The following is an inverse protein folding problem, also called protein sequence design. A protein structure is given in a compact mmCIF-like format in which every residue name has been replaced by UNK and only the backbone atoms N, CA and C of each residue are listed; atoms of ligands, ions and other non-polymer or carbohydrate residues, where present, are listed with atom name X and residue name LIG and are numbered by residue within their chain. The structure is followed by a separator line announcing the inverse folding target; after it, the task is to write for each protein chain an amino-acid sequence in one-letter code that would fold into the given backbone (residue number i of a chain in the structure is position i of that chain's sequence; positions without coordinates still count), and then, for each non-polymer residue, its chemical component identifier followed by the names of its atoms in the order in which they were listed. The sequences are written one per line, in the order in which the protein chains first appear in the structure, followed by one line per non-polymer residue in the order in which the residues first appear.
data_IF_403265436862
#
_entry.id   IF_403265436862
#
_cell.length_a   1.000
_cell.length_b   1.000
_cell.length_c   1.000
_cell.angle_alpha   90.00
_cell.angle_beta   90.00
_cell.angle_gamma   90.00
#
_symmetry.space_group_name_H-M   'P 1'
#
loop_
_entity.id
_entity.type
_entity.pdbx_description
1 polymer ?
#
# COMPACT_ATOMS: atom_id res chain seq x y z
N UNK A 1 -54.76 -31.72 5.11
CA UNK A 1 -54.24 -31.64 6.24
C UNK A 1 -52.90 -31.57 5.70
N UNK A 2 -51.71 -31.44 6.84
CA UNK A 2 -50.10 -31.09 6.87
C UNK A 2 -49.52 -31.97 7.29
N UNK A 3 -48.12 -32.27 6.78
CA UNK A 3 -46.58 -32.33 7.03
C UNK A 3 -46.05 -32.46 5.73
N UNK A 4 -45.17 -32.25 4.88
CA UNK A 4 -43.61 -32.09 5.30
C UNK A 4 -42.92 -33.17 5.79
N UNK A 5 -42.01 -33.73 4.67
CA UNK A 5 -40.15 -33.25 5.20
C UNK A 5 -39.54 -34.36 3.81
N UNK A 6 -38.38 -33.92 3.14
CA UNK A 6 -37.41 -34.57 2.52
C UNK A 6 -37.31 -34.94 1.60
N UNK A 7 -37.81 -34.59 0.06
CA UNK A 7 -37.12 -35.39 -0.78
C UNK A 7 -35.71 -35.60 -0.78
N UNK A 8 -35.22 -37.08 -0.55
CA UNK A 8 -34.56 -37.80 -1.31
C UNK A 8 -34.73 -38.30 -2.96
N UNK A 9 -34.61 -38.03 -4.26
CA UNK A 9 -34.64 -37.58 -5.00
C UNK A 9 -34.17 -36.99 -5.65
N UNK A 10 -33.08 -36.80 -7.03
CA UNK A 10 -33.45 -37.85 -7.94
C UNK A 10 -31.67 -37.38 -8.87
N UNK A 11 -31.28 -38.05 -9.63
CA UNK A 11 -31.11 -38.95 -10.51
C UNK A 11 -29.96 -39.44 -11.31
N UNK A 12 -29.89 -40.82 -10.89
CA UNK A 12 -30.18 -42.12 -11.66
C UNK A 12 -29.16 -42.16 -13.11
N UNK A 13 -28.73 -43.28 -13.53
CA UNK A 13 -27.41 -43.34 -14.58
C UNK A 13 -27.61 -43.48 -15.83
N UNK A 14 -26.92 -43.52 -16.89
CA UNK A 14 -26.67 -44.63 -17.86
C UNK A 14 -25.05 -44.98 -18.15
N UNK A 15 -24.96 -46.10 -18.20
CA UNK A 15 -23.75 -46.08 -18.82
C UNK A 15 -23.46 -46.01 -20.39
N UNK A 16 -22.33 -45.86 -20.83
CA UNK A 16 -21.75 -46.77 -22.22
C UNK A 16 -20.22 -47.44 -22.23
N UNK A 17 -20.49 -48.73 -22.35
CA UNK A 17 -19.06 -49.28 -22.50
C UNK A 17 -18.81 -49.57 -24.30
N UNK A 18 -17.58 -48.90 -24.55
CA UNK A 18 -16.62 -48.45 -25.86
C UNK A 18 -15.20 -49.18 -25.42
N UNK A 19 -15.88 -50.33 -26.15
CA UNK A 19 -14.41 -51.39 -26.44
C UNK A 19 -13.27 -50.62 -27.02
N UNK A 20 -12.11 -51.72 -26.70
CA UNK A 20 -10.76 -51.52 -27.71
C UNK A 20 -9.47 -50.64 -27.52
N UNK A 21 -8.71 -50.97 -26.77
CA UNK A 21 -7.01 -51.07 -26.87
C UNK A 21 -6.15 -49.71 -26.70
N UNK A 22 -5.15 -49.98 -25.66
CA UNK A 22 -4.21 -49.38 -25.92
C UNK A 22 -3.78 -48.21 -25.03
N UNK A 23 -3.02 -48.61 -24.13
CA UNK A 23 -2.44 -47.39 -23.66
C UNK A 23 -2.81 -47.10 -21.91
N UNK A 24 -2.23 -47.40 -21.20
CA UNK A 24 -2.08 -46.88 -19.97
C UNK A 24 -1.26 -45.48 -19.74
N UNK A 25 -2.81 -44.43 -19.93
CA UNK A 25 -1.91 -43.61 -19.23
C UNK A 25 -2.69 -42.98 -18.00
N UNK A 26 -1.31 -43.39 -16.95
CA UNK A 26 -1.50 -42.32 -15.64
C UNK A 26 -1.12 -41.19 -15.91
N UNK A 27 -2.41 -40.50 -16.75
CA UNK A 27 -2.67 -39.07 -16.30
C UNK A 27 -2.25 -37.99 -14.66
N UNK A 28 -1.35 -37.89 -14.35
CA UNK A 28 -1.00 -37.02 -13.24
C UNK A 28 -1.85 -36.51 -13.05
N UNK A 29 -2.90 -36.39 -12.00
CA UNK A 29 -3.59 -34.79 -11.87
C UNK A 29 -2.87 -33.69 -12.38
N UNK A 30 -2.72 -32.92 -13.27
CA UNK A 30 -2.59 -31.46 -13.16
C UNK A 30 -3.14 -30.75 -12.46
N UNK A 31 -3.00 -30.67 -10.79
CA UNK A 31 -3.84 -29.65 -10.67
C UNK A 31 -3.36 -28.16 -10.83
N UNK A 32 -4.67 -27.38 -11.66
CA UNK A 32 -4.00 -26.02 -11.79
C UNK A 32 -4.10 -25.14 -10.77
N UNK A 33 -3.09 -24.89 -9.94
CA UNK A 33 -2.95 -24.05 -8.49
C UNK A 33 -2.22 -22.81 -9.38
N UNK A 34 -3.45 -21.82 -9.11
CA UNK A 34 -3.32 -20.65 -9.53
C UNK A 34 -1.70 -19.81 -9.25
N UNK A 35 -1.08 -20.13 -9.62
CA UNK A 35 0.23 -19.56 -8.97
C UNK A 35 0.58 -18.28 -8.71
N UNK A 36 -0.12 -17.37 -9.68
CA UNK A 36 -0.10 -15.78 -9.11
C UNK A 36 -0.68 -15.35 -8.45
N UNK A 37 -2.14 -16.53 -7.66
CA UNK A 37 -2.68 -15.82 -6.93
C UNK A 37 -2.13 -15.87 -5.64
N UNK A 38 -1.94 -16.99 -5.95
CA UNK A 38 -0.71 -17.83 -4.42
C UNK A 38 0.35 -16.86 -3.88
N UNK A 39 1.18 -16.43 -5.00
CA UNK A 39 2.44 -15.25 -4.84
C UNK A 39 1.79 -14.21 -4.32
N UNK A 40 0.78 -13.31 -5.20
CA UNK A 40 0.41 -12.45 -4.43
C UNK A 40 -0.38 -12.58 -3.02
N UNK A 41 -0.96 -13.39 -2.86
CA UNK A 41 -1.59 -13.49 -1.50
C UNK A 41 -0.59 -13.50 -0.56
N UNK A 42 0.66 -14.85 -0.99
CA UNK A 42 1.68 -14.89 -0.08
C UNK A 42 2.68 -13.79 0.63
N UNK A 43 2.80 -12.62 -0.92
CA UNK A 43 3.20 -11.68 -0.89
C UNK A 43 2.85 -10.72 0.03
N UNK A 44 1.37 -10.33 0.13
CA UNK A 44 0.48 -9.63 0.84
C UNK A 44 0.51 -10.22 2.24
N UNK A 45 0.60 -11.01 2.45
CA UNK A 45 1.01 -11.91 4.48
C UNK A 45 2.18 -12.01 4.55
N UNK A 46 2.69 -11.90 3.58
CA UNK A 46 4.73 -11.24 3.93
C UNK A 46 4.61 -9.68 4.35
N UNK A 47 4.17 -9.10 3.46
CA UNK A 47 4.00 -7.67 3.94
C UNK A 47 3.42 -7.11 5.37
N UNK A 48 2.24 -8.02 5.48
CA UNK A 48 1.58 -7.99 6.85
C UNK A 48 1.89 -8.40 7.95
N UNK A 49 2.65 -9.89 7.98
CA UNK A 49 3.31 -10.38 9.31
C UNK A 49 5.02 -10.59 9.48
N UNK A 50 5.27 -9.79 8.72
CA UNK A 50 6.81 -9.78 8.69
C UNK A 50 7.02 -8.50 10.03
N UNK A 51 7.94 -9.39 10.95
CA UNK A 51 8.62 -8.27 12.37
C UNK A 51 9.65 -7.23 12.01
N UNK A 52 10.36 -7.24 10.84
CA UNK A 52 10.96 -6.37 10.27
C UNK A 52 10.70 -5.22 9.88
N UNK A 53 10.80 -4.28 10.57
CA UNK A 53 10.66 -2.97 10.43
C UNK A 53 11.50 -1.60 9.85
N UNK A 54 10.97 -1.50 8.82
CA UNK A 54 12.05 -0.98 7.58
C UNK A 54 12.05 0.83 8.67
N UNK A 55 13.63 1.44 8.37
CA UNK A 55 13.84 2.53 8.78
C UNK A 55 12.42 3.86 8.23
N UNK A 56 12.40 4.49 9.12
CA UNK A 56 11.20 5.48 8.76
C UNK A 56 11.77 7.00 9.51
N UNK A 57 11.19 8.12 9.57
CA UNK A 57 11.12 9.58 10.32
C UNK A 57 9.93 9.60 10.73
N UNK A 58 9.84 9.95 12.09
CA UNK A 58 8.65 10.43 12.46
C UNK A 58 9.05 11.70 12.16
N UNK A 59 8.03 12.43 12.14
CA UNK A 59 7.06 13.72 12.17
C UNK A 59 6.36 14.24 13.85
N UNK A 60 6.89 15.02 14.59
CA UNK A 60 6.06 14.97 15.83
C UNK A 60 6.33 16.74 15.82
N UNK A 61 5.32 17.23 16.71
CA UNK A 61 5.09 18.91 16.83
C UNK A 61 6.47 19.28 16.82
N UNK A 62 6.49 20.08 16.15
CA UNK A 62 8.24 20.87 16.00
C UNK A 62 9.37 20.11 16.09
N UNK A 63 9.50 18.49 16.13
CA UNK A 63 10.22 17.55 16.22
C UNK A 63 10.36 16.55 15.16
N UNK A 64 11.29 16.41 14.56
CA UNK A 64 11.65 15.27 13.10
C UNK A 64 12.89 13.95 13.73
N UNK A 65 12.54 13.26 14.01
CA UNK A 65 13.83 11.78 14.42
C UNK A 65 13.56 11.01 13.34
N UNK A 66 14.50 10.59 13.17
CA UNK A 66 14.98 9.01 12.34
C UNK A 66 14.59 8.11 13.60
N UNK A 67 13.97 6.72 12.86
CA UNK A 67 13.85 5.59 13.71
C UNK A 67 14.73 4.93 12.89
N UNK A 68 15.72 3.96 13.27
CA UNK A 68 16.61 3.08 12.93
C UNK A 68 15.36 1.94 12.66
N UNK A 69 15.53 1.34 11.51
CA UNK A 69 14.78 -0.32 11.53
C UNK A 69 15.40 -1.47 12.05
N UNK A 70 14.23 -2.27 12.42
CA UNK A 70 14.85 -2.89 13.77
C UNK A 70 14.71 -4.84 12.27
N UNK A 71 15.73 -5.32 12.44
CA UNK A 71 15.79 -6.67 11.56
C UNK A 71 14.62 -7.16 12.59
N UNK A 72 13.78 -8.08 11.63
CA UNK A 72 13.11 -9.57 12.25
C UNK A 72 12.84 -10.54 11.24
N UNK A 73 11.70 -11.15 11.23
CA UNK A 73 11.67 -12.57 10.66
C UNK A 73 10.89 -11.61 9.43
N UNK A 74 10.66 -12.13 8.11
CA UNK A 74 9.69 -11.74 7.13
C UNK A 74 9.36 -13.50 6.79
N UNK A 75 8.31 -13.10 6.28
CA UNK A 75 7.94 -15.02 5.39
C UNK A 75 8.90 -15.09 4.01
N UNK A 76 9.69 -16.24 3.87
CA UNK A 76 9.93 -16.53 3.03
C UNK A 76 8.94 -16.92 1.83
N UNK A 77 8.40 -16.20 1.09
CA UNK A 77 7.18 -16.58 -0.10
C UNK A 77 8.15 -17.82 -0.94
N UNK A 78 9.22 -17.60 -0.89
CA UNK A 78 9.63 -18.56 -2.15
C UNK A 78 9.53 -20.38 -1.64
N UNK A 79 10.02 -20.42 -0.24
CA UNK A 79 10.14 -21.63 0.08
C UNK A 79 8.34 -21.61 1.05
N UNK A 80 7.58 -20.64 1.20
CA UNK A 80 6.45 -20.29 1.38
C UNK A 80 5.75 -21.30 0.36
N UNK A 81 5.39 -20.62 -0.59
CA UNK A 81 5.34 -21.39 -1.54
C UNK A 81 5.23 -22.69 -1.75
N UNK A 82 6.55 -23.19 -1.73
CA UNK A 82 6.86 -24.74 -1.79
C UNK A 82 5.98 -25.47 -1.27
N UNK A 83 6.07 -25.28 0.77
CA UNK A 83 5.09 -26.03 1.59
C UNK A 83 4.02 -25.54 1.45
N UNK A 84 3.40 -24.66 0.78
CA UNK A 84 1.75 -24.41 0.59
C UNK A 84 1.36 -25.77 -0.19
N UNK A 85 1.91 -25.66 -1.40
CA UNK A 85 2.19 -26.55 -2.74
C UNK A 85 2.15 -28.35 -2.19
N UNK A 86 2.98 -28.22 -1.18
CA UNK A 86 3.33 -29.87 -0.49
C UNK A 86 2.43 -30.11 0.14
N UNK A 87 1.55 -29.34 1.25
CA UNK A 87 1.02 -29.75 2.05
C UNK A 87 -1.17 -29.50 1.46
N UNK A 88 -1.23 -28.62 0.51
CA UNK A 88 -2.48 -28.74 -0.65
C UNK A 88 -2.52 -30.40 -1.33
N UNK A 89 -0.99 -30.40 -1.77
CA UNK A 89 -1.40 -32.17 -2.20
C UNK A 89 -1.22 -33.04 -1.11
N UNK A 90 -0.82 -32.76 0.00
CA UNK A 90 -0.74 -34.04 0.67
C UNK A 90 -2.29 -33.90 1.60
N UNK A 91 -3.14 -32.94 2.01
CA UNK A 91 -4.69 -32.78 1.75
C UNK A 91 -5.46 -33.50 0.91
N UNK A 92 -5.27 -33.15 -0.60
CA UNK A 92 -5.96 -33.68 -1.49
C UNK A 92 -5.93 -35.43 -1.48
N UNK A 93 -4.33 -35.82 -1.27
CA UNK A 93 -4.45 -37.00 -1.21
C UNK A 93 -4.81 -38.04 -0.13
N UNK A 94 -4.88 -37.09 1.05
CA UNK A 94 -4.84 -37.56 2.47
C UNK A 94 -6.62 -37.54 2.99
N UNK A 95 -7.65 -36.60 2.37
CA UNK A 95 -8.60 -35.81 3.42
C UNK A 95 -8.00 -35.24 4.54
N UNK A 96 -7.30 -34.37 4.53
CA UNK A 96 -6.65 -34.60 6.04
C UNK A 96 -6.53 -32.79 5.63
N UNK A 97 -6.96 -31.72 6.28
CA UNK A 97 -6.14 -30.44 6.75
C UNK A 97 -5.26 -30.21 7.51
N UNK A 98 -3.54 -30.29 7.08
CA UNK A 98 -2.50 -29.55 8.12
C UNK A 98 -2.57 -27.94 8.18
N UNK A 99 -2.01 -28.27 9.20
CA UNK A 99 -1.70 -26.81 9.63
C UNK A 99 -0.59 -26.48 8.90
N UNK A 100 -0.15 -25.17 8.19
CA UNK A 100 1.08 -25.30 7.24
C UNK A 100 2.26 -24.15 7.74
N UNK A 101 3.52 -24.90 9.11
CA UNK A 101 4.18 -23.82 9.48
C UNK A 101 5.12 -23.21 7.73
N UNK A 102 4.76 -21.75 7.73
CA UNK A 102 5.23 -21.27 6.52
C UNK A 102 6.95 -20.73 6.89
N UNK A 103 7.95 -21.04 6.03
CA UNK A 103 9.17 -20.82 6.77
C UNK A 103 9.42 -19.48 6.74
N UNK A 104 10.07 -18.82 7.80
CA UNK A 104 10.20 -17.53 7.84
C UNK A 104 11.90 -17.31 7.75
N UNK A 105 12.49 -16.01 7.22
CA UNK A 105 14.10 -15.74 6.66
C UNK A 105 13.78 -14.50 7.71
N UNK A 106 15.05 -14.20 7.99
CA UNK A 106 15.88 -13.21 8.83
C UNK A 106 15.99 -12.00 7.57
N UNK A 107 14.75 -11.07 7.83
CA UNK A 107 14.96 -9.58 7.06
C UNK A 107 15.73 -8.50 7.41
N UNK A 108 17.00 -7.97 6.82
CA UNK A 108 16.99 -6.94 6.80
C UNK A 108 16.57 -5.28 6.74
N UNK A 109 16.59 -4.42 7.31
CA UNK A 109 16.15 -3.10 6.93
C UNK A 109 16.63 -2.86 5.93
N UNK A 110 15.82 -2.22 4.60
CA UNK A 110 16.23 -2.18 3.09
C UNK A 110 16.95 -0.47 3.62
N UNK A 111 16.14 0.14 4.30
CA UNK A 111 16.54 1.47 4.60
C UNK A 111 17.72 1.60 5.86
N UNK A 112 19.13 1.69 4.93
CA UNK A 112 20.00 2.03 6.28
C UNK A 112 20.01 3.69 6.75
N UNK A 113 21.09 3.70 7.63
CA UNK A 113 21.83 4.90 8.50
C UNK A 113 21.53 5.62 7.47
N UNK A 114 22.59 5.70 6.55
CA UNK A 114 23.09 6.91 5.44
C UNK A 114 21.89 6.80 4.44
N UNK A 115 20.58 6.62 4.32
CA UNK A 115 19.42 6.89 3.76
C UNK A 115 18.49 7.28 4.71
N UNK A 116 18.52 7.42 5.87
CA UNK A 116 18.01 8.49 6.80
C UNK A 116 18.32 9.35 7.32
N UNK A 117 19.94 9.75 7.03
CA UNK A 117 21.02 10.94 7.59
C UNK A 117 20.30 11.88 5.95
N UNK A 118 20.56 11.06 4.46
CA UNK A 118 19.84 11.83 3.65
C UNK A 118 18.38 12.47 3.78
N UNK A 119 17.64 11.65 3.84
CA UNK A 119 16.17 12.10 3.74
C UNK A 119 15.94 12.64 5.51
N UNK A 120 16.75 12.79 6.43
CA UNK A 120 16.44 13.59 7.26
C UNK A 120 17.08 15.48 6.59
N UNK A 121 18.00 15.41 6.14
CA UNK A 121 19.05 16.59 5.61
C UNK A 121 18.19 17.33 4.61
N UNK A 122 17.74 16.48 3.59
CA UNK A 122 17.41 16.88 2.09
C UNK A 122 15.63 17.31 2.37
N UNK A 123 15.08 16.38 3.28
CA UNK A 123 13.06 16.40 3.42
C UNK A 123 13.21 17.36 4.32
N UNK A 124 13.21 16.38 5.41
CA UNK A 124 12.49 15.80 6.95
C UNK A 124 12.57 17.17 7.29
N UNK A 125 13.65 17.83 7.66
CA UNK A 125 14.47 19.18 8.21
C UNK A 125 14.24 20.19 7.82
N UNK A 126 13.96 20.49 6.19
CA UNK A 126 13.68 21.32 5.16
C UNK A 126 11.86 21.88 5.72
N UNK A 127 11.73 20.94 5.43
CA UNK A 127 10.08 20.44 5.72
C UNK A 127 9.15 20.92 6.97
N UNK A 128 10.09 20.38 7.33
CA UNK A 128 9.57 20.95 9.53
C UNK A 128 10.23 22.39 9.68
N UNK A 129 11.36 22.87 8.78
CA UNK A 129 11.84 24.27 9.55
C UNK A 129 11.05 25.42 9.90
N UNK A 130 9.64 25.54 9.00
CA UNK A 130 8.96 26.99 9.06
C UNK A 130 7.25 26.26 8.94
N UNK A 131 6.64 26.81 8.94
CA UNK A 131 5.65 27.53 7.70
C UNK A 131 5.24 27.18 6.51
N UNK A 132 4.31 26.34 5.87
CA UNK A 132 4.35 26.57 4.31
C UNK A 132 2.81 27.43 4.15
N UNK A 133 2.94 27.95 2.85
CA UNK A 133 1.46 28.98 2.67
C UNK A 133 1.17 28.16 1.18
N UNK A 134 0.23 27.78 1.28
CA UNK A 134 -0.80 26.75 -0.41
C UNK A 134 -1.98 28.20 -0.60
N UNK A 135 -1.94 28.78 -2.04
CA UNK A 135 -2.94 29.91 -2.11
C UNK A 135 -3.73 29.22 -3.42
N UNK A 136 -4.83 29.76 -3.95
CA UNK A 136 -6.32 28.88 -4.68
C UNK A 136 -6.74 30.13 -4.34
N UNK A 137 -7.10 30.32 -5.77
CA UNK A 137 -8.53 31.18 -6.26
C UNK A 137 -8.54 32.35 -4.96
N UNK A 138 -7.06 33.46 -4.85
CA UNK A 138 -7.35 34.92 -3.52
C UNK A 138 -7.81 34.18 -2.36
N UNK A 139 -7.68 32.63 -1.64
CA UNK A 139 -8.06 32.18 -0.67
C UNK A 139 -6.28 31.38 -0.21
N UNK A 140 -5.97 31.75 0.89
CA UNK A 140 -5.01 30.73 1.63
C UNK A 140 -4.97 30.37 2.85
N UNK A 141 -3.61 29.05 3.03
CA UNK A 141 -3.94 28.40 3.90
C UNK A 141 -2.50 27.68 4.00
N UNK A 142 -2.42 27.96 5.47
CA UNK A 142 -1.06 27.85 6.47
C UNK A 142 -0.88 26.59 6.90
N UNK A 143 0.27 25.79 6.83
CA UNK A 143 0.73 24.61 7.06
C UNK A 143 1.62 24.71 8.33
N UNK A 144 1.52 24.74 9.79
CA UNK A 144 2.71 24.30 10.50
C UNK A 144 3.31 23.23 10.87
N UNK A 145 4.37 23.14 11.46
CA UNK A 145 5.51 22.13 12.17
C UNK A 145 4.71 22.18 13.18
N UNK A 146 4.03 22.92 14.19
CA UNK A 146 3.55 22.53 15.37
C UNK A 146 2.52 21.97 15.56
N UNK A 147 1.59 21.40 14.64
CA UNK A 147 0.09 20.57 14.45
C UNK A 147 0.01 20.07 12.93
N UNK A 148 -0.18 20.95 12.27
CA UNK A 148 -0.53 20.44 10.52
C UNK A 148 0.53 19.37 9.91
N UNK A 149 1.78 19.73 9.65
CA UNK A 149 2.55 19.03 9.19
C UNK A 149 3.07 17.87 9.39
N UNK A 150 3.07 17.33 10.53
CA UNK A 150 3.27 16.31 11.05
C UNK A 150 2.00 15.23 11.13
N UNK A 151 0.53 15.81 10.66
CA UNK A 151 -0.30 15.09 10.48
C UNK A 151 -0.37 14.70 8.95
N UNK A 152 -0.14 15.57 8.24
CA UNK A 152 -0.03 15.40 6.52
C UNK A 152 1.31 15.37 5.98
N UNK A 153 2.60 14.95 6.48
CA UNK A 153 3.57 14.20 6.05
C UNK A 153 3.88 13.13 6.57
N UNK A 154 4.53 12.18 5.98
CA UNK A 154 5.13 10.89 6.12
C UNK A 154 6.19 10.60 5.31
N UNK A 155 7.11 9.34 5.96
CA UNK A 155 8.37 9.00 4.85
C UNK A 155 7.90 7.32 4.66
N UNK A 156 7.79 6.61 3.82
CA UNK A 156 7.61 5.70 3.66
C UNK A 156 9.01 5.18 2.89
N UNK A 157 9.54 3.42 3.02
CA UNK A 157 10.11 2.79 2.77
C UNK A 157 10.03 2.49 1.32
N UNK A 158 10.32 2.83 -0.02
CA UNK A 158 10.11 2.23 -1.51
C UNK A 158 11.60 2.28 -2.23
N UNK A 159 11.93 0.94 -2.51
CA UNK A 159 12.91 0.33 -3.14
C UNK A 159 14.22 0.74 -2.45
N UNK A 160 14.08 0.72 -1.03
CA UNK A 160 15.54 1.01 -0.43
C UNK A 160 15.70 2.38 0.18
N UNK A 161 15.01 3.27 -0.05
CA UNK A 161 14.77 4.78 -0.34
C UNK A 161 13.57 5.23 0.46
N UNK A 162 13.75 6.26 1.18
CA UNK A 162 12.49 7.25 2.27
C UNK A 162 12.10 8.09 0.74
N UNK A 163 10.57 8.06 0.66
CA UNK A 163 9.68 8.40 -0.33
C UNK A 163 8.86 9.72 0.67
N UNK A 164 8.75 10.76 0.67
CA UNK A 164 7.49 11.32 0.64
C UNK A 164 6.58 10.76 0.60
N UNK A 165 5.60 10.76 1.69
CA UNK A 165 4.35 10.39 1.47
C UNK A 165 2.96 11.99 1.90
N UNK A 166 2.18 11.95 1.19
CA UNK A 166 1.11 12.96 1.62
C UNK A 166 -0.35 12.37 1.97
N UNK A 167 -0.60 12.42 3.17
CA UNK A 167 -1.81 12.46 3.78
C UNK A 167 -2.70 12.88 3.38
N UNK A 168 -3.86 12.75 1.64
CA UNK A 168 -4.52 13.34 1.40
C UNK A 168 -5.77 13.25 1.84
N UNK A 169 -6.18 12.55 2.98
CA UNK A 169 -7.66 12.09 4.55
C UNK A 169 -7.02 13.01 5.35
N UNK A 170 -5.76 13.19 5.85
CA UNK A 170 -5.65 14.48 6.78
C UNK A 170 -5.09 15.53 6.11
N UNK A 171 -5.05 16.20 4.76
CA UNK A 171 -4.92 17.34 4.05
C UNK A 171 -6.59 17.37 4.29
N UNK A 172 -7.41 16.88 3.70
CA UNK A 172 -8.90 17.26 3.67
C UNK A 172 -9.03 17.52 4.90
N UNK A 173 -8.91 16.96 5.66
CA UNK A 173 -9.38 17.25 7.12
C UNK A 173 -9.09 18.71 8.03
N UNK A 174 -7.80 18.83 7.30
CA UNK A 174 -7.52 20.27 7.82
C UNK A 174 -7.92 21.57 6.84
N UNK A 175 -7.78 20.71 5.42
CA UNK A 175 -8.25 22.08 4.79
C UNK A 175 -10.08 22.78 5.50
N UNK A 176 -10.77 21.82 5.81
CA UNK A 176 -11.83 22.21 6.48
C UNK A 176 -12.94 23.09 5.62
N UNK A 177 -13.21 22.90 4.44
CA UNK A 177 -13.74 23.96 2.82
C UNK A 177 -13.02 25.32 2.61
N UNK A 178 -11.48 25.04 2.98
CA UNK A 178 -10.48 26.75 3.09
C UNK A 178 -10.43 26.93 1.52
N UNK A 179 -11.12 25.78 0.91
CA UNK A 179 -10.47 26.23 -0.41
C UNK A 179 -12.09 25.86 -1.10
N UNK A 180 -13.76 25.64 -0.65
CA UNK A 180 -14.47 25.56 -0.87
C UNK A 180 -15.09 26.19 -2.07
N UNK A 181 -15.36 26.12 -2.95
CA UNK A 181 -16.32 27.01 -4.58
C UNK A 181 -14.86 27.32 -5.49
N UNK A 182 -13.65 27.35 -5.16
CA UNK A 182 -12.41 27.41 -5.29
C UNK A 182 -12.47 26.45 -6.93
N UNK A 183 -12.85 26.74 -8.09
CA UNK A 183 -12.77 25.70 -9.35
C UNK A 183 -11.37 25.89 -9.92
N UNK A 184 -11.03 24.17 -10.15
CA UNK A 184 -9.55 24.32 -11.12
C UNK A 184 -10.15 23.79 -12.41
N UNK A 185 -9.62 24.34 -13.61
CA UNK A 185 -9.84 23.53 -15.05
C UNK A 185 -8.90 22.53 -15.07
N UNK A 186 -8.69 21.66 -15.06
CA UNK A 186 -8.21 20.46 -15.35
C UNK A 186 -7.45 20.23 -17.24
N UNK A 187 -6.32 19.89 -17.25
CA UNK A 187 -6.02 20.26 -18.56
C UNK A 187 -7.02 18.98 -19.80
N UNK A 188 -7.94 18.13 -19.60
CA UNK A 188 -8.92 17.87 -20.08
C UNK A 188 -10.27 18.76 -20.20
N UNK A 189 -10.26 19.80 -19.81
CA UNK A 189 -11.72 21.27 -19.60
C UNK A 189 -12.68 20.72 -18.55
N UNK A 190 -12.64 19.74 -17.53
CA UNK A 190 -13.43 19.36 -16.66
C UNK A 190 -12.98 20.50 -15.71
N UNK A 191 -14.06 20.97 -15.05
CA UNK A 191 -14.17 22.22 -13.83
C UNK A 191 -14.32 21.06 -12.73
N UNK A 192 -13.60 21.08 -11.58
CA UNK A 192 -13.68 20.78 -10.48
C UNK A 192 -13.23 21.61 -9.23
N UNK A 193 -13.85 21.35 -8.07
CA UNK A 193 -13.07 22.08 -6.73
C UNK A 193 -11.69 21.72 -6.44
N UNK A 194 -10.91 22.47 -5.77
CA UNK A 194 -9.71 22.39 -5.46
C UNK A 194 -9.43 20.93 -4.32
N UNK A 195 -8.82 20.10 -4.65
CA UNK A 195 -8.79 18.90 -3.54
C UNK A 195 -7.77 18.83 -2.48
N UNK A 196 -7.72 18.37 -2.07
CA UNK A 196 -6.46 17.84 -1.17
C UNK A 196 -5.01 17.12 -2.10
N UNK A 197 -5.52 16.71 -2.90
CA UNK A 197 -3.98 16.07 -3.79
C UNK A 197 -3.84 17.14 -4.47
N UNK A 198 -4.47 18.41 -5.26
CA UNK A 198 -4.08 19.37 -5.79
C UNK A 198 -3.01 20.23 -4.74
N UNK A 199 -3.43 20.19 -3.27
CA UNK A 199 -2.47 20.85 -2.47
C UNK A 199 -0.95 19.60 -2.17
N UNK A 200 -1.32 18.43 -2.20
CA UNK A 200 -0.57 17.54 -2.10
C UNK A 200 0.33 17.79 -2.79
N UNK A 201 0.03 18.06 -3.85
CA UNK A 201 0.74 18.10 -5.72
C UNK A 201 2.12 19.84 -5.13
N UNK A 202 1.68 20.34 -4.78
CA UNK A 202 2.61 22.01 -4.33
C UNK A 202 3.23 21.65 -3.33
N UNK A 203 2.45 21.12 -2.23
CA UNK A 203 3.25 21.16 -1.34
C UNK A 203 5.10 20.56 -1.31
N UNK A 204 5.13 19.34 -2.19
CA UNK A 204 6.54 18.70 -2.06
C UNK A 204 7.49 20.17 -2.63
N UNK A 205 7.55 20.62 -3.18
CA UNK A 205 8.30 22.09 -3.77
C UNK A 205 8.22 23.08 -2.52
N UNK A 206 7.26 23.16 -1.92
CA UNK A 206 7.00 24.42 -0.69
C UNK A 206 7.69 23.68 0.56
N UNK A 207 7.69 22.77 0.99
CA UNK A 207 8.39 22.56 1.84
C UNK A 207 10.00 21.68 1.73
N UNK A 208 9.97 21.80 0.78
CA UNK A 208 11.78 22.32 0.57
C UNK A 208 12.54 23.57 0.64
N UNK A 209 11.29 24.58 0.39
CA UNK A 209 11.47 25.95 0.52
C UNK A 209 12.56 26.36 1.46
N UNK A 210 13.56 27.43 1.64
CA UNK A 210 14.55 28.15 2.65
C UNK A 210 13.56 29.41 3.16
N UNK A 211 13.15 29.53 1.87
CA UNK A 211 12.61 31.37 2.26
C UNK A 211 11.27 31.02 2.34
N UNK A 212 10.11 32.03 2.80
CA UNK A 212 8.94 32.67 3.14
C UNK A 212 8.62 32.45 1.52
N UNK A 213 8.96 33.18 0.92
CA UNK A 213 8.69 33.13 -0.59
C UNK A 213 8.90 31.67 -1.38
N UNK A 214 9.68 31.10 -1.46
CA UNK A 214 9.99 29.34 -2.05
C UNK A 214 8.89 28.36 -0.87
N UNK A 215 8.63 28.76 -0.05
CA UNK A 215 7.65 28.10 0.94
C UNK A 215 6.07 28.70 1.06
N UNK A 216 5.44 29.41 -0.11
CA UNK A 216 4.50 29.94 -0.16
C UNK A 216 4.08 29.30 -2.18
N UNK A 217 3.28 28.57 -2.34
CA UNK A 217 2.91 27.98 -3.18
C UNK A 217 1.52 28.42 -4.14
N UNK A 218 0.94 28.77 -4.83
CA UNK A 218 0.07 29.14 -5.51
C UNK A 218 -0.66 27.82 -6.42
N UNK A 219 -1.42 26.94 -6.31
CA UNK A 219 -2.14 26.03 -7.12
C UNK A 219 -2.70 27.27 -8.84
N UNK A 220 -1.95 26.77 -9.74
CA UNK A 220 -2.97 27.10 -10.50
C UNK A 220 -4.11 26.57 -11.16
N UNK A 221 -5.32 27.20 -11.38
CA UNK A 221 -6.43 27.02 -11.43
C UNK A 221 -6.73 27.24 -12.89
N UNK A 222 -5.61 27.04 -13.70
CA UNK A 222 -5.99 26.65 -15.29
C UNK A 222 -4.45 26.70 -15.76
N UNK A 223 -3.85 25.79 -15.89
CA UNK A 223 -2.67 25.24 -16.51
C UNK A 223 -2.45 25.13 -17.36
N UNK A 224 -3.13 25.13 -18.67
CA UNK A 224 -3.50 25.83 -20.07
C UNK A 224 -3.83 27.25 -20.33
N UNK A 225 -3.69 28.48 -19.69
CA UNK A 225 -4.33 29.32 -19.57
C UNK A 225 -2.64 30.30 -20.10
#
# INVERSE_FOLDING_TARGET
ETVRAAAGSDYNPVSVIGSLFGGERVAKPVFPVDEEKLAVTLTDLAGASGSATEGTILFAPNKVTPVEGKPGKGLDVQRSMISVRDAFRAQVETGMGKVVELPVTARQPSVGKAELDRAMKEFATPAMSDRITVRAGGREIQFGPARSLPQIISMRASEGRLVPVYDTKAIDRLLDGAFKGVMITAADGTKREVSADDVASVMGEALLGKTKDERTKTIDLNPKG
#
